data_IF_402430126538
#
_entry.id   IF_402430126538
#
_cell.length_a   1.000
_cell.length_b   1.000
_cell.length_c   1.000
_cell.angle_alpha   90.00
_cell.angle_beta   90.00
_cell.angle_gamma   90.00
#
_symmetry.space_group_name_H-M   'P 1'
#
loop_
_entity.id
_entity.type
_entity.pdbx_description
1 polymer ?
#
# COMPACT_ATOMS: atom_id res chain seq x y z
N UNK A 1 7.27 -25.69 30.20
CA UNK A 1 6.32 -26.00 29.22
C UNK A 1 6.81 -24.51 28.28
N UNK A 2 7.38 -25.13 26.80
CA UNK A 2 7.70 -23.86 26.07
C UNK A 2 7.13 -23.20 25.84
N UNK A 3 6.83 -21.81 26.18
CA UNK A 3 5.71 -21.08 25.65
C UNK A 3 5.73 -20.50 24.25
N UNK A 4 4.72 -21.03 23.50
CA UNK A 4 4.45 -20.34 22.49
C UNK A 4 4.65 -18.56 21.92
N UNK A 5 5.14 -18.21 21.30
CA UNK A 5 5.08 -16.70 20.91
C UNK A 5 4.04 -16.54 19.80
N UNK A 6 3.06 -15.89 20.27
CA UNK A 6 2.37 -15.12 19.35
C UNK A 6 2.86 -13.64 18.32
N UNK A 7 2.30 -14.13 17.23
CA UNK A 7 3.26 -13.48 16.37
C UNK A 7 2.18 -13.27 14.92
N UNK A 8 2.53 -11.99 14.20
CA UNK A 8 2.11 -11.81 12.94
C UNK A 8 2.64 -11.06 11.72
N UNK A 9 3.48 -11.52 11.03
CA UNK A 9 4.25 -11.29 10.17
C UNK A 9 3.26 -11.24 8.23
N UNK A 10 2.46 -11.78 8.18
CA UNK A 10 1.67 -11.55 7.37
C UNK A 10 0.14 -10.64 7.22
N UNK A 11 -0.34 -9.57 7.15
CA UNK A 11 -1.24 -8.71 7.51
C UNK A 11 -1.28 -7.47 6.50
N UNK A 12 -2.71 -7.47 6.72
CA UNK A 12 -2.90 -6.06 5.33
C UNK A 12 -3.78 -4.91 5.44
N UNK A 13 -3.62 -4.02 4.63
CA UNK A 13 -4.10 -2.80 5.76
C UNK A 13 -4.95 -1.98 4.41
N UNK A 14 -5.51 -0.61 4.55
CA UNK A 14 -5.81 0.42 3.58
C UNK A 14 -5.01 0.56 2.26
N UNK A 15 -3.61 0.45 2.45
CA UNK A 15 -2.31 0.62 1.69
C UNK A 15 -2.27 -0.42 0.81
N UNK A 16 -2.67 -1.40 0.76
CA UNK A 16 -3.14 -2.26 -0.32
C UNK A 16 -4.93 -2.99 -0.28
N UNK A 17 -5.05 -3.82 -0.14
CA UNK A 17 -6.56 -4.58 0.11
C UNK A 17 -7.06 -4.92 1.09
N UNK A 18 -6.42 -4.42 2.42
CA UNK A 18 -7.17 -5.07 4.04
C UNK A 18 -7.85 -3.58 4.08
N UNK A 19 -9.20 -4.12 4.85
CA UNK A 19 -10.25 -2.87 5.40
C UNK A 19 -9.86 -2.05 7.00
N UNK A 20 -8.64 -2.21 7.44
CA UNK A 20 -7.87 -1.56 8.41
C UNK A 20 -7.15 -0.68 8.41
N UNK A 21 -6.86 0.55 8.64
CA UNK A 21 -5.92 1.15 8.83
C UNK A 21 -4.49 0.60 9.76
N UNK A 22 -3.47 1.00 9.50
CA UNK A 22 -2.24 0.61 10.39
C UNK A 22 -2.54 0.69 11.78
N UNK A 23 -2.98 1.74 12.27
CA UNK A 23 -3.36 2.03 13.74
C UNK A 23 -4.17 1.33 14.03
N UNK A 24 -5.18 1.16 13.31
CA UNK A 24 -6.61 0.15 13.92
C UNK A 24 -6.12 -1.08 13.89
N UNK A 25 -5.23 -1.62 12.77
CA UNK A 25 -4.84 -3.12 12.80
C UNK A 25 -3.54 -3.27 14.11
N UNK A 26 -3.19 -2.09 14.51
CA UNK A 26 -1.85 -2.57 15.19
C UNK A 26 -2.68 -2.86 16.66
N UNK A 27 -3.88 -1.83 17.28
CA UNK A 27 -4.70 -1.63 18.23
C UNK A 27 -4.97 -3.12 18.16
N UNK A 28 -5.68 -4.15 17.77
CA UNK A 28 -6.56 -5.03 17.55
C UNK A 28 -4.85 -6.20 17.69
N UNK A 29 -3.83 -6.34 17.14
CA UNK A 29 -2.80 -7.16 17.09
C UNK A 29 -2.62 -7.29 18.78
N UNK A 30 -2.62 -5.82 19.50
CA UNK A 30 -2.43 -5.52 20.81
C UNK A 30 -3.19 -6.39 21.55
N UNK A 31 -4.67 -5.95 21.36
CA UNK A 31 -5.70 -6.41 21.96
C UNK A 31 -5.61 -7.91 22.13
N UNK A 32 -5.13 -8.73 21.07
CA UNK A 32 -4.92 -9.86 20.81
C UNK A 32 -3.84 -11.00 21.71
N UNK A 33 -2.87 -9.57 21.83
CA UNK A 33 -1.68 -10.40 22.86
C UNK A 33 -0.39 -10.87 22.09
N UNK A 34 -0.80 -10.20 20.34
CA UNK A 34 1.18 -10.59 19.66
C UNK A 34 1.66 -9.80 19.76
N UNK A 35 2.99 -10.32 19.71
CA UNK A 35 3.80 -9.71 20.37
C UNK A 35 4.97 -8.99 19.34
N UNK A 36 4.81 -9.69 18.33
CA UNK A 36 5.63 -8.96 17.34
C UNK A 36 4.66 -9.51 15.78
N UNK A 37 5.13 -8.32 14.93
CA UNK A 37 4.08 -8.54 13.72
C UNK A 37 4.82 -7.74 12.61
N UNK A 38 4.63 -7.69 11.24
CA UNK A 38 5.18 -6.84 10.51
C UNK A 38 3.93 -6.91 9.31
N UNK A 39 3.64 -5.63 8.81
CA UNK A 39 2.67 -5.34 7.96
C UNK A 39 3.09 -5.57 6.30
N UNK A 40 2.63 -6.52 5.39
CA UNK A 40 2.78 -6.97 4.44
C UNK A 40 1.86 -6.58 3.17
N UNK A 41 1.21 -5.15 3.14
CA UNK A 41 0.74 -4.69 1.90
C UNK A 41 1.39 -5.04 0.76
N UNK A 42 0.22 -5.73 -0.30
CA UNK A 42 0.54 -5.96 -1.20
C UNK A 42 1.51 -4.96 -2.88
N UNK A 43 2.41 -5.22 -2.66
CA UNK A 43 3.46 -4.53 -3.60
C UNK A 43 3.58 -2.74 -3.22
N UNK A 44 3.48 -2.57 -1.57
CA UNK A 44 3.28 -1.19 -0.95
C UNK A 44 4.10 -1.27 0.25
N UNK A 45 4.27 -0.23 0.49
CA UNK A 45 5.42 0.28 1.57
C UNK A 45 5.00 1.26 1.97
N UNK A 46 4.22 2.07 2.09
CA UNK A 46 3.52 3.08 2.28
C UNK A 46 3.04 3.07 3.43
N UNK A 47 2.25 2.13 3.78
CA UNK A 47 1.34 1.84 5.47
C UNK A 47 2.54 1.86 6.41
N UNK A 48 4.03 1.43 6.25
CA UNK A 48 4.90 0.82 7.43
C UNK A 48 5.22 2.13 8.34
N UNK A 49 5.79 3.24 7.78
CA UNK A 49 5.80 4.13 9.32
C UNK A 49 4.38 4.20 10.06
N UNK A 50 3.27 4.34 10.12
CA UNK A 50 2.16 4.52 10.26
C UNK A 50 1.86 3.06 11.13
N UNK A 51 2.12 1.95 11.02
CA UNK A 51 2.11 0.82 11.61
C UNK A 51 3.10 0.63 12.66
N UNK A 52 4.63 1.00 12.19
CA UNK A 52 5.53 0.80 13.19
C UNK A 52 5.64 2.13 14.53
N UNK A 53 4.93 3.43 14.37
CA UNK A 53 4.96 3.73 14.97
C UNK A 53 3.72 3.30 16.07
N UNK A 54 2.29 3.00 15.32
CA UNK A 54 1.72 2.55 16.20
C UNK A 54 1.85 1.40 17.01
N UNK A 55 2.51 -0.24 16.64
CA UNK A 55 3.00 -0.98 17.15
C UNK A 55 4.14 -0.24 18.50
N UNK A 56 4.71 0.29 18.28
CA UNK A 56 6.03 1.10 19.01
C UNK A 56 5.22 1.52 20.25
N UNK A 57 4.09 2.54 20.21
CA UNK A 57 3.18 3.04 21.18
C UNK A 57 2.51 1.82 22.46
N UNK A 58 2.32 0.39 21.69
CA UNK A 58 2.01 -0.66 22.20
C UNK A 58 2.79 -1.53 22.43
N UNK A 59 3.82 -1.39 22.42
CA UNK A 59 5.43 -2.33 23.07
C UNK A 59 5.29 -3.78 22.16
N UNK A 60 4.95 -3.65 20.55
CA UNK A 60 4.56 -4.74 20.10
C UNK A 60 5.84 -4.36 19.23
N UNK A 61 7.59 -5.58 19.41
CA UNK A 61 8.21 -5.20 18.11
C UNK A 61 7.62 -5.79 16.28
N UNK A 62 8.08 -4.96 16.01
CA UNK A 62 8.01 -4.89 14.54
C UNK A 62 8.93 -4.66 13.75
N UNK A 63 9.50 -5.31 12.12
CA UNK A 63 10.00 -5.18 11.16
C UNK A 63 9.34 -4.47 10.10
N UNK A 64 10.32 -4.08 9.30
CA UNK A 64 9.19 -4.39 7.39
C UNK A 64 9.52 -4.99 6.89
N UNK A 65 7.77 -5.10 6.54
CA UNK A 65 7.66 -6.08 5.53
C UNK A 65 7.30 -5.57 4.45
N UNK A 66 6.68 -6.22 3.22
CA UNK A 66 6.09 -6.39 2.30
C UNK A 66 5.23 -7.55 1.40
N UNK A 67 4.48 -7.95 0.61
CA UNK A 67 3.91 -9.26 -0.08
C UNK A 67 3.92 -8.56 -1.16
N UNK A 68 5.28 -9.30 -1.96
CA UNK A 68 5.68 -8.85 -3.95
C UNK A 68 4.60 -9.75 -4.38
N UNK A 69 3.86 -8.85 -5.82
CA UNK A 69 3.33 -9.82 -6.50
C UNK A 69 4.68 -10.18 -7.51
N UNK A 70 4.75 -11.55 -8.07
CA UNK A 70 5.75 -11.94 -8.40
C UNK A 70 5.04 -13.15 -9.81
N UNK A 71 6.30 -13.43 -10.62
CA UNK A 71 6.38 -14.47 -11.32
C UNK A 71 7.41 -15.74 -11.84
N UNK A 72 6.56 -16.91 -11.15
CA UNK A 72 7.02 -18.31 -11.20
C UNK A 72 6.61 -18.79 -11.95
N UNK A 73 7.40 -19.93 -13.20
CA UNK A 73 6.90 -20.54 -14.55
C UNK A 73 5.35 -19.87 -14.93
N UNK A 74 5.31 -18.81 -14.70
CA UNK A 74 4.28 -18.28 -16.08
C UNK A 74 3.26 -18.30 -15.06
N UNK A 75 3.54 -18.47 -13.62
CA UNK A 75 2.17 -18.52 -12.78
C UNK A 75 2.28 -17.73 -12.09
N UNK A 76 1.35 -16.78 -11.43
CA UNK A 76 1.66 -15.94 -10.32
C UNK A 76 1.87 -16.20 -8.85
N UNK A 77 3.10 -16.07 -8.04
CA UNK A 77 3.63 -16.46 -6.80
C UNK A 77 3.47 -14.77 -6.25
N UNK A 78 3.40 -15.32 -4.96
CA UNK A 78 3.65 -13.77 -3.90
C UNK A 78 4.78 -14.72 -3.35
N UNK A 79 5.51 -13.11 -2.60
CA UNK A 79 7.04 -13.31 -1.80
C UNK A 79 6.88 -12.63 -0.76
N UNK A 80 6.96 -12.81 0.37
CA UNK A 80 7.11 -12.31 1.57
C UNK A 80 8.39 -11.85 2.22
N UNK A 81 8.88 -10.64 1.93
CA UNK A 81 9.82 -9.90 2.02
C UNK A 81 10.14 -9.05 3.61
N UNK A 82 10.72 -9.62 4.21
CA UNK A 82 11.39 -9.01 5.66
C UNK A 82 12.44 -8.21 5.98
N UNK A 83 12.75 -7.56 6.85
CA UNK A 83 14.03 -6.91 7.38
C UNK A 83 14.49 -6.02 6.08
N UNK A 84 14.03 -5.48 5.24
CA UNK A 84 14.84 -4.83 4.31
C UNK A 84 15.09 -3.38 4.91
N UNK A 85 15.72 -2.48 4.39
CA UNK A 85 15.65 -1.11 3.96
C UNK A 85 14.42 -0.10 3.29
N UNK A 86 13.48 0.28 3.95
CA UNK A 86 12.71 0.63 3.48
C UNK A 86 12.88 2.15 2.55
N UNK A 87 13.99 2.50 2.75
CA UNK A 87 14.52 3.23 2.03
C UNK A 87 15.43 3.35 0.34
N UNK A 88 15.57 1.78 0.58
CA UNK A 88 16.07 1.31 -0.59
C UNK A 88 15.23 1.94 -2.49
N UNK A 89 15.59 2.52 -2.90
CA UNK A 89 15.41 2.76 -4.00
C UNK A 89 14.78 2.01 -5.17
N UNK A 90 15.67 1.26 -5.20
CA UNK A 90 15.22 0.22 -6.29
C UNK A 90 14.13 -0.78 -5.88
N UNK A 91 13.76 -1.07 -4.54
CA UNK A 91 12.64 -1.82 -4.01
C UNK A 91 11.79 -0.81 -4.56
N UNK A 92 11.92 0.34 -3.93
CA UNK A 92 10.82 1.10 -3.84
C UNK A 92 9.94 1.38 -5.46
N UNK A 93 10.95 1.78 -6.48
CA UNK A 93 10.68 1.32 -7.74
C UNK A 93 10.30 0.48 -8.60
N UNK A 94 10.53 -0.51 -7.74
CA UNK A 94 10.28 -2.09 -8.52
C UNK A 94 8.60 -2.12 -7.82
N UNK A 95 8.26 -1.90 -6.12
CA UNK A 95 7.29 -2.21 -5.89
C UNK A 95 6.48 -0.76 -6.56
N UNK A 96 6.36 0.28 -7.26
CA UNK A 96 5.51 1.12 -7.88
C UNK A 96 5.26 0.94 -9.18
N UNK A 97 5.99 0.41 -9.50
CA UNK A 97 5.59 -0.19 -11.03
C UNK A 97 5.10 -1.47 -11.02
N UNK A 98 4.99 -2.46 -10.23
CA UNK A 98 4.35 -3.51 -9.90
C UNK A 98 2.57 -2.99 -9.84
N UNK A 99 2.40 -1.82 -8.26
CA UNK A 99 1.18 -1.18 -8.47
C UNK A 99 0.52 -0.94 -9.58
N UNK A 100 1.33 0.26 -10.42
CA UNK A 100 0.85 0.88 -11.80
C UNK A 100 0.06 -0.55 -12.64
N UNK A 101 1.23 -1.37 -13.00
CA UNK A 101 0.40 -2.33 -13.80
C UNK A 101 -0.76 -3.09 -13.02
N UNK A 102 -0.77 -3.11 -12.15
CA UNK A 102 -2.11 -4.11 -11.25
C UNK A 102 -3.40 -2.98 -11.06
N UNK A 103 -3.38 -2.07 -11.07
CA UNK A 103 -3.93 -0.73 -11.06
C UNK A 103 -4.91 -1.30 -12.94
N UNK A 104 -4.11 -0.94 -13.80
CA UNK A 104 -4.00 -1.05 -15.35
C UNK A 104 -4.74 -2.83 -15.74
N UNK A 105 -4.33 -4.02 -14.74
CA UNK A 105 -5.33 -4.98 -15.31
C UNK A 105 -6.34 -4.68 -14.68
N UNK A 106 -6.61 -4.12 -13.09
CA UNK A 106 -7.74 -4.48 -12.94
C UNK A 106 -9.15 -2.97 -13.44
N UNK A 107 -8.55 -2.22 -14.04
CA UNK A 107 -9.73 -1.94 -14.83
C UNK A 107 -9.79 -2.50 -15.85
N UNK A 108 -8.92 -3.15 -16.59
CA UNK A 108 -8.68 -4.01 -18.07
C UNK A 108 -10.07 -5.36 -17.70
N UNK A 109 -9.86 -5.87 -16.75
CA UNK A 109 -10.97 -7.05 -16.01
C UNK A 109 -12.10 -6.62 -16.00
N UNK A 110 -12.66 -5.34 -15.43
CA UNK A 110 -13.86 -4.84 -14.98
C UNK A 110 -14.60 -4.40 -16.25
N UNK A 111 -13.47 -3.72 -17.31
CA UNK A 111 -13.75 -3.71 -19.05
C UNK A 111 -14.15 -5.41 -19.27
N UNK A 112 -13.28 -5.83 -19.15
CA UNK A 112 -13.58 -7.32 -20.03
C UNK A 112 -14.60 -7.87 -19.49
N UNK A 113 -15.19 -7.68 -17.72
CA UNK A 113 -16.35 -8.17 -17.71
C UNK A 113 -17.87 -7.35 -17.82
N UNK A 114 -17.47 -6.27 -18.71
CA UNK A 114 -18.49 -5.25 -19.00
C UNK A 114 -18.70 -6.00 -20.73
N UNK A 115 -17.65 -6.91 -21.13
CA UNK A 115 -17.03 -6.94 -22.37
C UNK A 115 -17.57 -8.44 -22.67
N UNK A 116 -18.47 -9.40 -21.67
CA UNK A 116 -18.47 -10.66 -22.05
C UNK A 116 -19.23 -10.66 -23.43
N UNK A 117 -18.41 -11.01 -24.23
CA UNK A 117 -19.32 -10.74 -25.68
C UNK A 117 -17.88 -10.76 -26.89
N UNK A 118 -16.27 -11.72 -27.02
CA UNK A 118 -15.83 -12.01 -27.84
C UNK A 118 -14.52 -12.54 -27.44
N UNK A 119 -14.06 -14.02 -27.68
CA UNK A 119 -13.30 -14.66 -27.67
C UNK A 119 -11.91 -13.45 -28.51
N UNK A 120 -10.44 -13.98 -28.04
CA UNK A 120 -9.44 -14.19 -28.72
C UNK A 120 -8.23 -14.29 -27.91
N UNK A 121 -7.44 -15.06 -27.91
CA UNK A 121 -5.99 -15.35 -27.61
C UNK A 121 -4.83 -14.61 -28.22
N UNK A 122 -3.94 -13.90 -27.45
CA UNK A 122 -2.42 -14.22 -28.27
C UNK A 122 -1.21 -14.27 -26.81
N UNK A 123 0.02 -14.82 -27.56
CA UNK A 123 1.54 -14.85 -26.68
C UNK A 123 2.27 -14.12 -27.64
N UNK A 124 2.96 -13.71 -26.92
CA UNK A 124 4.42 -12.96 -27.30
C UNK A 124 5.24 -13.34 -26.60
N UNK A 125 6.36 -13.89 -26.90
CA UNK A 125 7.64 -14.20 -26.29
C UNK A 125 8.70 -13.00 -27.14
N UNK A 126 9.57 -11.93 -25.74
CA UNK A 126 10.52 -11.81 -26.47
C UNK A 126 11.56 -11.60 -24.89
N UNK A 127 12.88 -11.81 -25.22
CA UNK A 127 13.63 -11.84 -24.18
C UNK A 127 15.10 -11.04 -24.55
N UNK A 128 15.26 -10.14 -23.71
CA UNK A 128 16.40 -9.56 -23.62
C UNK A 128 16.42 -8.74 -22.73
N UNK A 129 17.35 -8.75 -21.60
CA UNK A 129 17.78 -7.79 -20.26
C UNK A 129 16.98 -6.26 -19.96
N UNK A 130 16.20 -6.72 -18.93
CA UNK A 130 15.02 -5.60 -18.39
C UNK A 130 15.12 -5.46 -17.23
N UNK A 131 15.65 -4.48 -16.59
CA UNK A 131 15.26 -3.87 -15.25
C UNK A 131 13.48 -4.55 -15.20
N UNK A 132 13.32 -4.47 -14.33
CA UNK A 132 11.59 -5.38 -13.56
C UNK A 132 10.64 -4.16 -13.61
N UNK A 133 11.33 -2.30 -13.76
CA UNK A 133 10.07 -1.42 -14.20
C UNK A 133 9.99 -1.34 -15.48
N UNK A 134 10.31 -2.06 -16.30
CA UNK A 134 10.53 -1.46 -17.70
C UNK A 134 8.85 -2.18 -18.16
N UNK A 135 8.75 -3.80 -17.35
CA UNK A 135 7.45 -4.77 -18.43
C UNK A 135 6.10 -4.54 -16.92
N UNK A 136 6.55 -4.09 -15.59
CA UNK A 136 5.44 -4.25 -14.77
C UNK A 136 5.37 -5.88 -14.22
N UNK A 137 6.04 -7.10 -14.82
CA UNK A 137 6.31 -7.93 -14.42
C UNK A 137 7.73 -8.43 -13.32
N UNK A 138 7.62 -9.03 -12.78
CA UNK A 138 8.61 -9.20 -11.85
C UNK A 138 9.12 -11.07 -12.24
N UNK A 139 9.64 -11.35 -12.52
CA UNK A 139 10.42 -12.56 -12.05
C UNK A 139 10.79 -12.68 -10.06
N UNK A 140 10.06 -14.39 -9.93
CA UNK A 140 10.55 -14.52 -8.42
C UNK A 140 12.14 -14.00 -7.83
N UNK A 141 13.03 -14.53 -9.04
CA UNK A 141 14.16 -14.73 -8.55
C UNK A 141 14.71 -13.06 -8.68
N UNK A 142 14.51 -12.59 -9.72
CA UNK A 142 14.52 -10.53 -9.59
C UNK A 142 14.14 -10.50 -8.46
N UNK A 143 13.03 -10.59 -8.11
CA UNK A 143 12.00 -10.20 -6.64
C UNK A 143 13.23 -10.48 -5.32
N UNK A 144 13.92 -11.70 -5.55
CA UNK A 144 14.69 -12.30 -4.10
C UNK A 144 15.54 -11.59 -4.27
N UNK A 145 16.33 -11.20 -5.23
CA UNK A 145 17.55 -10.50 -5.41
C UNK A 145 17.80 -8.88 -5.22
N UNK A 146 16.25 -8.48 -5.29
CA UNK A 146 16.16 -6.90 -4.81
C UNK A 146 15.81 -6.97 -3.41
N UNK A 147 14.97 -8.05 -2.96
CA UNK A 147 15.18 -8.10 -1.23
C UNK A 147 16.24 -8.09 -0.58
N UNK A 148 16.86 -9.45 -1.44
CA UNK A 148 18.62 -9.56 -0.50
C UNK A 148 19.42 -8.07 -0.54
N UNK A 149 19.23 -7.09 -2.18
CA UNK A 149 19.82 -5.92 -1.69
C UNK A 149 19.46 -5.20 -1.42
N UNK A 150 18.14 -4.91 -0.56
CA UNK A 150 17.75 -3.69 0.03
C UNK A 150 18.06 -4.30 1.44
N UNK A 151 18.97 -5.19 1.57
CA UNK A 151 19.43 -6.03 3.43
C UNK A 151 18.01 -6.90 3.54
N UNK A 152 16.95 -7.35 3.14
CA UNK A 152 16.08 -8.34 3.65
C UNK A 152 16.38 -9.78 3.27
N UNK A 153 14.78 -10.38 3.57
CA UNK A 153 14.61 -11.89 3.62
C UNK A 153 13.59 -12.52 3.00
N UNK A 154 14.04 -13.14 1.98
CA UNK A 154 12.50 -13.68 1.16
C UNK A 154 12.14 -15.20 1.28
N UNK A 155 10.59 -14.99 1.63
CA UNK A 155 9.63 -16.31 1.84
C UNK A 155 8.79 -16.31 0.84
N UNK A 156 8.73 -17.45 0.41
CA UNK A 156 7.44 -17.88 -0.64
C UNK A 156 5.90 -17.80 0.50
N UNK A 157 4.98 -16.90 0.15
CA UNK A 157 3.97 -16.76 0.75
C UNK A 157 2.76 -17.76 0.56
N UNK A 158 2.06 -18.62 1.55
CA UNK A 158 1.01 -19.54 1.33
C UNK A 158 0.93 -20.24 0.15
N UNK A 159 2.05 -21.34 0.06
CA UNK A 159 3.08 -22.21 -0.33
C UNK A 159 1.92 -23.21 -1.30
N UNK A 160 0.73 -23.60 -0.46
CA UNK A 160 -0.19 -23.91 -1.10
C UNK A 160 -1.53 -23.34 -1.50
N UNK A 161 -1.15 -22.47 -1.84
CA UNK A 161 -2.13 -21.40 -2.61
C UNK A 161 -1.31 -21.51 -4.39
N UNK A 162 -0.18 -21.78 -4.21
CA UNK A 162 0.66 -21.75 -5.47
C UNK A 162 0.65 -22.78 -6.11
N UNK A 163 1.03 -24.04 -4.85
CA UNK A 163 1.00 -25.57 -5.53
C UNK A 163 0.88 -26.39 -4.54
N UNK A 164 -0.64 -27.14 -5.07
CA UNK A 164 -1.28 -28.07 -3.74
C UNK A 164 -0.80 -29.68 -3.82
N UNK A 165 -0.02 -30.03 -4.57
CA UNK A 165 0.98 -31.33 -4.61
C UNK A 165 1.67 -31.00 -3.88
N UNK A 166 2.14 -32.02 -2.96
CA UNK A 166 2.93 -32.17 -2.22
C UNK A 166 4.58 -32.06 -2.75
N UNK A 167 4.56 -32.77 -3.90
CA UNK A 167 5.77 -33.31 -4.43
C UNK A 167 6.19 -32.50 -5.23
N UNK A 168 4.94 -31.73 -6.08
CA UNK A 168 5.43 -30.44 -6.76
C UNK A 168 5.82 -29.28 -6.18
N UNK A 169 5.26 -29.27 -5.18
CA UNK A 169 5.25 -28.24 -4.28
C UNK A 169 7.22 -28.48 -3.64
N UNK A 170 7.73 -29.54 -3.59
CA UNK A 170 9.12 -29.33 -2.58
C UNK A 170 9.75 -29.42 -4.03
N UNK A 171 9.51 -29.59 -5.18
CA UNK A 171 10.46 -29.74 -6.59
C UNK A 171 10.13 -27.80 -6.41
N UNK A 172 9.19 -27.43 -6.46
CA UNK A 172 9.17 -25.52 -6.90
C UNK A 172 10.30 -25.22 -5.24
N UNK A 173 9.92 -25.57 -4.58
CA UNK A 173 10.70 -25.13 -3.18
C UNK A 173 12.18 -25.26 -3.17
N UNK A 174 12.91 -26.66 -3.63
CA UNK A 174 14.03 -26.69 -3.94
C UNK A 174 14.42 -26.10 -5.14
N UNK A 175 13.90 -25.58 -6.25
CA UNK A 175 14.36 -24.85 -7.06
C UNK A 175 14.48 -23.04 -6.98
N UNK A 176 13.27 -22.74 -5.85
CA UNK A 176 13.19 -21.40 -5.76
C UNK A 176 14.67 -21.43 -4.37
N UNK A 177 14.86 -22.38 -3.87
CA UNK A 177 15.91 -22.40 -3.06
C UNK A 177 17.36 -22.15 -3.95
N UNK A 178 17.73 -22.71 -4.88
CA UNK A 178 18.56 -22.39 -5.62
C UNK A 178 18.83 -21.07 -6.16
N UNK A 179 17.42 -20.14 -6.11
CA UNK A 179 17.77 -19.20 -6.45
C UNK A 179 17.30 -17.93 -5.31
N UNK A 180 17.90 -18.53 -4.33
CA UNK A 180 18.33 -17.58 -3.35
C UNK A 180 16.67 -17.43 -2.00
N UNK A 181 15.73 -17.95 -1.99
CA UNK A 181 14.80 -17.85 -1.42
C UNK A 181 15.23 -18.32 0.20
N UNK A 182 15.37 -17.89 1.20
CA UNK A 182 15.19 -18.13 2.36
C UNK A 182 13.80 -18.87 3.34
N UNK A 183 13.26 -18.62 3.13
CA UNK A 183 12.20 -19.44 3.83
C UNK A 183 10.96 -19.62 3.23
N UNK A 184 10.09 -19.89 3.74
CA UNK A 184 8.72 -20.29 3.15
C UNK A 184 7.51 -20.20 4.66
N UNK A 185 6.31 -19.72 4.10
CA UNK A 185 5.15 -19.36 5.10
C UNK A 185 4.66 -20.79 5.76
N UNK A 186 4.94 -21.56 6.60
CA UNK A 186 4.32 -22.91 7.17
C UNK A 186 3.20 -22.44 8.43
N UNK A 187 3.45 -21.09 8.74
CA UNK A 187 2.19 -20.71 10.06
C UNK A 187 1.45 -20.27 8.94
N UNK A 188 0.57 -20.58 8.63
CA UNK A 188 -1.04 -19.36 7.74
C UNK A 188 -2.43 -19.68 8.45
N UNK A 189 -2.56 -19.19 9.28
CA UNK A 189 -3.86 -18.96 9.44
C UNK A 189 -5.16 -20.13 8.61
N UNK A 190 -5.05 -19.48 7.27
CA UNK A 190 -6.58 -20.29 6.90
C UNK A 190 -6.02 -22.02 6.74
N UNK A 191 -4.71 -22.67 6.47
CA UNK A 191 -4.15 -23.93 6.49
C UNK A 191 -4.31 -24.64 8.08
N UNK A 192 -4.76 -25.90 7.36
CA UNK A 192 -5.14 -27.06 8.95
C UNK A 192 -3.65 -26.99 9.82
N UNK A 193 -3.75 -27.71 10.49
CA UNK A 193 -2.69 -28.36 11.24
C UNK A 193 -2.11 -29.14 10.63
N UNK A 194 -2.13 -30.25 9.94
CA UNK A 194 -1.53 -31.00 9.30
C UNK A 194 -1.06 -29.99 7.81
N UNK A 195 -1.48 -29.21 7.42
CA UNK A 195 -0.84 -28.80 6.24
C UNK A 195 0.32 -27.81 6.91
N UNK A 196 0.14 -27.25 8.07
CA UNK A 196 1.52 -26.26 8.86
C UNK A 196 2.62 -26.99 9.30
N UNK A 197 2.43 -28.61 9.65
CA UNK A 197 3.14 -29.78 10.07
C UNK A 197 3.77 -29.68 8.79
N UNK A 198 3.24 -30.36 7.77
CA UNK A 198 3.60 -31.03 6.20
C UNK A 198 5.23 -29.80 5.61
N UNK A 199 4.23 -28.45 5.77
CA UNK A 199 5.15 -27.40 4.95
C UNK A 199 6.50 -26.91 6.31
N UNK A 200 5.97 -27.33 7.33
CA UNK A 200 6.83 -27.16 8.92
C UNK A 200 8.18 -28.28 8.19
N UNK A 201 7.87 -29.07 8.52
CA UNK A 201 8.81 -30.28 7.74
C UNK A 201 9.67 -30.37 6.09
N UNK A 202 8.63 -29.82 5.39
CA UNK A 202 9.29 -29.16 4.25
C UNK A 202 10.56 -28.40 4.46
N UNK A 203 10.20 -26.95 5.26
CA UNK A 203 11.10 -25.92 5.46
C UNK A 203 12.49 -26.78 6.00
N UNK A 204 12.08 -27.76 7.13
CA UNK A 204 13.36 -28.24 8.28
C UNK A 204 14.12 -29.34 7.18
N UNK A 205 13.86 -30.17 6.12
CA UNK A 205 14.44 -31.26 5.72
C UNK A 205 15.37 -30.28 3.99
N UNK A 206 14.67 -29.26 3.83
CA UNK A 206 15.36 -27.80 3.33
C UNK A 206 16.23 -27.27 3.81
N UNK A 207 16.22 -26.94 4.73
CA UNK A 207 17.42 -25.94 5.46
C UNK A 207 16.70 -24.38 5.65
N UNK A 208 15.26 -24.07 5.47
CA UNK A 208 14.50 -23.18 5.30
C UNK A 208 13.92 -22.47 6.58
N UNK A 209 13.90 -21.31 6.28
CA UNK A 209 13.16 -20.51 7.46
C UNK A 209 11.94 -20.47 7.14
N UNK A 210 10.79 -20.68 8.39
CA UNK A 210 9.91 -20.72 8.61
C UNK A 210 9.60 -19.58 8.91
N UNK A 211 8.27 -18.61 8.09
CA UNK A 211 7.62 -17.83 8.46
C UNK A 211 6.27 -17.44 9.78
N UNK A 212 5.51 -17.54 10.02
CA UNK A 212 4.30 -17.50 10.54
C UNK A 212 3.03 -15.54 10.38
N UNK A 213 2.15 -16.95 9.73
CA UNK A 213 0.82 -14.96 9.40
C UNK A 213 -0.68 -15.43 9.46
N UNK A 214 -1.13 -14.34 9.14
CA UNK A 214 -2.86 -14.29 9.40
C UNK A 214 -3.33 -14.17 7.98
N UNK A 215 -2.74 -13.71 7.27
CA UNK A 215 -3.14 -13.22 6.05
C UNK A 215 -4.25 -12.18 6.28
N UNK A 216 -4.57 -11.20 7.36
CA UNK A 216 -5.51 -10.44 7.78
C UNK A 216 -5.97 -9.60 6.44
N UNK A 217 -7.01 -9.42 6.12
CA UNK A 217 -7.64 -7.84 5.15
C UNK A 217 -9.06 -7.78 5.66
N UNK A 218 -9.43 -8.29 6.16
CA UNK A 218 -10.96 -7.82 6.64
C UNK A 218 -11.31 -8.29 8.21
N UNK A 219 -12.44 -7.13 9.06
CA UNK A 219 -12.96 -7.49 10.16
C UNK A 219 -13.67 -8.32 10.36
N UNK A 220 -14.27 -9.50 9.40
CA UNK A 220 -15.00 -10.74 9.43
C UNK A 220 -13.90 -11.98 10.54
N UNK A 221 -12.79 -11.63 10.43
CA UNK A 221 -11.52 -13.04 10.75
C UNK A 221 -11.19 -12.01 12.02
N UNK A 222 -11.83 -13.00 13.16
CA UNK A 222 -11.29 -12.13 14.39
C UNK A 222 -10.16 -12.47 14.86
N UNK A 223 -9.07 -13.17 13.70
CA UNK A 223 -7.98 -13.85 14.29
C UNK A 223 -6.95 -12.75 13.77
N UNK A 224 -6.22 -11.91 14.62
CA UNK A 224 -5.33 -11.28 14.42
C UNK A 224 -3.82 -11.47 14.94
N UNK A 225 -3.25 -13.01 15.58
CA UNK A 225 -2.29 -13.59 15.28
C UNK A 225 -2.40 -15.14 15.48
N UNK A 226 -0.93 -15.96 14.92
CA UNK A 226 -0.54 -16.70 14.94
C UNK A 226 0.33 -17.26 16.22
N UNK A 227 0.46 -18.80 16.71
CA UNK A 227 1.58 -18.89 17.38
C UNK A 227 2.44 -20.02 16.90
N UNK A 228 3.61 -19.53 17.28
CA UNK A 228 5.20 -19.62 16.43
C UNK A 228 5.73 -20.40 17.40
N UNK A 229 6.06 -21.81 16.56
CA UNK A 229 7.04 -22.67 17.92
C UNK A 229 8.17 -21.87 18.26
N UNK A 230 8.82 -21.91 19.78
CA UNK A 230 10.13 -20.93 19.91
C UNK A 230 11.32 -21.47 19.32
N UNK A 231 11.50 -22.78 18.72
CA UNK A 231 12.92 -22.79 18.14
C UNK A 231 12.77 -22.09 16.45
N UNK A 232 11.49 -22.22 16.12
CA UNK A 232 11.27 -21.44 14.97
C UNK A 232 11.65 -19.96 15.17
N UNK A 233 10.86 -19.70 15.90
CA UNK A 233 10.76 -18.04 16.24
C UNK A 233 12.51 -17.91 16.72
N UNK A 234 13.21 -18.58 17.74
CA UNK A 234 14.66 -17.80 17.55
C UNK A 234 15.43 -18.26 16.08
N UNK A 235 15.08 -18.73 15.56
CA UNK A 235 15.87 -18.95 13.98
C UNK A 235 15.14 -17.88 12.65
N UNK A 236 13.66 -17.49 12.72
CA UNK A 236 13.59 -16.40 12.00
C UNK A 236 14.12 -15.26 12.53
N UNK A 237 13.89 -15.03 13.88
CA UNK A 237 14.81 -13.39 14.87
C UNK A 237 16.03 -13.70 14.43
N UNK A 238 16.77 -14.24 14.37
CA UNK A 238 17.79 -14.70 14.18
C UNK A 238 18.22 -14.05 12.91
N UNK A 239 17.70 -14.75 12.05
CA UNK A 239 18.18 -14.34 10.70
C UNK A 239 17.73 -13.35 10.71
N UNK A 240 16.48 -12.14 10.67
CA UNK A 240 15.39 -11.32 9.89
C UNK A 240 15.35 -10.02 10.87
N UNK A 241 16.41 -9.86 11.72
CA UNK A 241 16.16 -8.91 13.23
C UNK A 241 17.55 -8.31 13.02
N UNK A 242 18.45 -9.65 12.30
CA UNK A 242 20.11 -8.99 12.45
C UNK A 242 20.92 -8.37 10.62
N UNK A 243 19.84 -7.98 9.95
CA UNK A 243 19.91 -7.01 9.56
C UNK A 243 20.13 -5.55 9.73
N UNK A 244 21.08 -5.29 9.25
CA UNK A 244 21.57 -3.84 10.25
C UNK A 244 20.90 -2.79 10.36
N UNK A 245 19.15 -3.15 10.49
CA UNK A 245 18.35 -1.54 11.01
C UNK A 245 17.61 -1.78 12.12
N UNK A 246 18.33 -2.52 13.26
CA UNK A 246 17.79 -2.80 14.85
C UNK A 246 18.99 -2.84 15.60
N UNK A 247 18.81 -0.94 15.80
CA UNK A 247 19.65 -0.66 17.24
C UNK A 247 19.05 -1.59 18.13
N UNK A 248 19.49 -2.23 18.82
CA UNK A 248 18.87 -2.84 20.29
C UNK A 248 19.11 -1.92 21.49
N UNK A 249 17.82 -1.16 21.40
CA UNK A 249 17.69 0.07 22.67
C UNK A 249 16.21 -0.11 23.25
N UNK A 250 16.06 -0.58 24.17
CA UNK A 250 14.64 -0.50 25.00
C UNK A 250 13.34 -1.68 25.33
N UNK A 251 14.23 -2.48 26.60
CA UNK A 251 13.06 -2.96 27.64
C UNK A 251 14.19 -2.89 28.83
N UNK A 252 13.85 -1.81 29.33
CA UNK A 252 13.78 -1.60 30.79
C UNK A 252 12.75 -1.93 31.61
N UNK A 253 12.71 -3.10 32.01
CA UNK A 253 11.54 -3.45 33.18
C UNK A 253 11.61 -2.42 34.46
N UNK A 254 10.13 -1.79 35.13
CA UNK A 254 10.02 -1.22 35.98
C UNK A 254 8.77 -1.33 36.35
N UNK A 255 8.88 -2.48 37.27
CA UNK A 255 7.75 -2.14 38.28
C UNK A 255 7.92 -1.49 39.39
N UNK A 256 7.30 -0.71 40.37
CA UNK A 256 7.07 -1.21 41.89
C UNK A 256 5.51 -1.10 42.03
N UNK A 257 5.34 -1.87 42.93
CA UNK A 257 4.01 -1.72 44.21
C UNK A 257 5.17 -1.59 45.28
N UNK A 258 4.21 -0.77 46.23
CA UNK A 258 4.24 -0.35 47.62
C UNK A 258 5.09 0.46 47.98
N UNK A 259 4.14 1.56 48.88
CA UNK A 259 4.29 1.61 50.28
C UNK A 259 2.41 2.25 50.69
N UNK A 260 1.89 1.81 51.44
CA UNK A 260 0.90 2.25 52.25
C UNK A 260 1.17 2.82 53.69
N UNK A 261 1.08 4.38 53.95
CA UNK A 261 0.98 4.82 55.18
C UNK A 261 -0.03 5.90 55.83
N UNK A 262 -0.25 5.07 56.65
CA UNK A 262 -1.79 5.83 57.49
C UNK A 262 -1.82 6.96 58.43
N UNK A 263 -3.09 7.61 58.65
CA UNK A 263 -2.99 8.65 59.88
C UNK A 263 -4.57 9.09 60.12
N UNK A 264 -4.90 8.77 61.01
CA UNK A 264 -5.94 9.54 62.07
C UNK A 264 -6.01 10.29 62.07
N UNK A 265 -6.81 11.83 62.71
CA UNK A 265 -8.48 11.36 62.94
C UNK A 265 -8.69 13.01 63.01
N UNK A 266 -10.40 12.86 62.34
CA UNK A 266 -11.38 13.77 63.53
C UNK A 266 -11.74 14.52 63.34
N UNK A 267 -13.16 15.61 63.95
CA UNK A 267 -13.43 16.42 62.57
C UNK A 267 -14.16 17.69 63.47
N UNK A 268 -14.30 18.42 62.36
CA UNK A 268 -14.88 19.57 62.82
C UNK A 268 -16.51 20.26 61.94
N UNK A 269 -17.67 20.16 62.87
CA UNK A 269 -19.20 20.61 62.23
C UNK A 269 -18.66 21.62 62.04
N UNK A 270 -19.19 22.43 60.85
CA UNK A 270 -20.24 23.73 60.64
C UNK A 270 -20.73 23.63 59.45
N UNK A 271 -22.20 23.93 59.78
CA UNK A 271 -23.43 25.04 58.99
C UNK A 271 -23.12 24.75 57.46
N UNK A 272 -24.28 24.52 56.63
CA UNK A 272 -24.61 24.64 55.46
C UNK A 272 -25.01 26.14 54.88
N UNK A 273 -24.99 27.03 53.99
CA UNK A 273 -25.75 27.85 53.30
C UNK A 273 -24.74 28.87 52.53
N UNK A 274 -25.69 29.06 51.31
CA UNK A 274 -24.96 30.25 50.30
C UNK A 274 -23.48 29.37 49.06
N UNK A 275 -24.13 28.68 47.99
CA UNK A 275 -23.48 28.90 47.06
C UNK A 275 -24.18 28.65 45.60
N UNK A 276 -25.38 28.05 46.03
CA UNK A 276 -26.05 27.47 44.55
C UNK A 276 -25.79 28.43 43.23
N UNK A 277 -25.54 29.25 42.67
CA UNK A 277 -24.80 29.91 41.54
C UNK A 277 -23.45 29.70 41.01
N UNK A 278 -22.47 29.23 42.03
CA UNK A 278 -20.94 28.85 41.92
C UNK A 278 -20.15 27.65 41.07
N UNK A 279 -21.46 26.91 41.22
CA UNK A 279 -21.06 25.12 40.79
C UNK A 279 -21.42 24.75 39.62
N UNK A 280 -22.72 25.68 38.98
CA UNK A 280 -22.92 25.37 37.51
C UNK A 280 -21.81 26.64 36.54
N UNK A 281 -21.58 27.55 37.06
CA UNK A 281 -20.43 27.92 35.90
C UNK A 281 -19.39 27.48 36.54
N UNK A 282 -18.97 26.75 37.41
CA UNK A 282 -17.71 26.00 37.18
C UNK A 282 -17.34 24.35 36.81
N UNK A 283 -18.51 24.15 36.23
CA UNK A 283 -18.83 22.59 34.84
C UNK A 283 -19.09 23.05 33.73
N UNK A 284 -19.56 24.51 33.66
CA UNK A 284 -20.55 24.23 32.57
C UNK A 284 -19.04 25.22 31.49
N UNK A 285 -18.48 26.32 32.69
CA UNK A 285 -17.54 27.20 31.77
C UNK A 285 -16.06 26.03 30.75
N UNK A 286 -15.76 25.77 31.78
CA UNK A 286 -14.90 24.45 31.18
C UNK A 286 -15.33 23.64 30.21
N UNK A 287 -16.62 23.03 30.32
CA UNK A 287 -17.01 22.34 29.42
C UNK A 287 -17.21 23.24 27.86
N UNK A 288 -17.92 24.39 28.17
CA UNK A 288 -17.75 25.20 27.03
C UNK A 288 -16.81 25.82 26.06
N UNK A 289 -16.04 25.95 27.08
CA UNK A 289 -14.50 26.04 26.85
C UNK A 289 -13.71 24.88 26.03
N UNK A 290 -13.79 23.89 26.25
CA UNK A 290 -13.25 22.52 25.72
C UNK A 290 -14.63 22.31 24.46
N UNK A 291 -15.69 23.02 24.37
CA UNK A 291 -16.15 22.86 23.39
C UNK A 291 -15.78 23.94 22.07
N UNK A 292 -15.42 24.87 22.64
CA UNK A 292 -14.75 26.40 21.51
C UNK A 292 -13.53 25.56 21.13
N UNK A 293 -12.75 25.03 21.97
CA UNK A 293 -11.30 24.48 21.70
C UNK A 293 -11.31 23.58 20.64
N UNK A 294 -12.46 22.56 20.59
CA UNK A 294 -12.56 21.60 20.17
C UNK A 294 -12.88 22.26 18.35
N UNK A 295 -14.21 23.20 18.52
CA UNK A 295 -14.86 24.29 17.42
C UNK A 295 -13.55 24.85 16.79
N UNK A 296 -12.63 25.42 17.37
CA UNK A 296 -11.80 25.71 16.96
C UNK A 296 -10.44 24.93 15.99
N UNK A 297 -10.36 24.14 16.84
CA UNK A 297 -9.44 22.87 16.01
C UNK A 297 -9.97 22.40 14.88
N UNK A 298 -10.94 22.35 15.03
CA UNK A 298 -11.85 21.58 13.60
C UNK A 298 -11.56 22.89 12.35
N UNK A 299 -12.57 23.68 12.85
CA UNK A 299 -12.32 24.74 11.91
C UNK A 299 -11.43 25.63 11.70
N UNK A 300 -10.62 25.63 12.59
CA UNK A 300 -9.37 26.39 12.19
C UNK A 300 -7.86 25.54 11.68
N UNK A 301 -7.98 24.30 11.94
CA UNK A 301 -6.62 23.44 11.70
C UNK A 301 -7.19 22.41 10.95
N UNK A 302 -8.31 21.31 11.48
CA UNK A 302 -8.59 20.22 10.75
C UNK A 302 -8.99 20.86 9.40
N UNK A 303 -10.40 21.24 9.14
CA UNK A 303 -10.81 21.71 7.55
C UNK A 303 -9.89 22.22 7.00
N UNK A 304 -9.47 23.28 6.87
CA UNK A 304 -8.29 23.47 6.06
C UNK A 304 -7.17 22.99 5.72
N UNK A 305 -6.68 21.94 6.75
CA UNK A 305 -5.46 21.24 6.43
C UNK A 305 -6.19 20.17 5.54
N UNK A 306 -7.19 19.81 5.54
CA UNK A 306 -8.13 18.22 4.78
C UNK A 306 -8.29 19.06 3.49
N UNK A 307 -8.42 20.19 3.24
CA UNK A 307 -9.09 21.08 2.11
C UNK A 307 -7.67 21.28 1.14
N UNK A 308 -6.73 21.99 1.55
CA UNK A 308 -5.23 22.32 1.21
C UNK A 308 -4.57 20.40 0.89
N UNK A 309 -4.71 19.80 1.85
CA UNK A 309 -4.63 18.25 1.75
C UNK A 309 -4.81 17.28 0.19
N UNK A 310 -6.20 17.73 -0.08
CA UNK A 310 -7.20 17.38 -0.90
C UNK A 310 -7.25 18.14 -2.40
N UNK A 311 -6.53 19.63 -2.36
CA UNK A 311 -6.02 20.52 -3.02
C UNK A 311 -4.49 19.94 -4.15
N UNK A 312 -4.13 19.78 -2.87
CA UNK A 312 -2.42 19.75 -3.48
C UNK A 312 -2.53 18.04 -4.09
N UNK A 313 -3.15 16.87 -3.70
CA UNK A 313 -3.69 15.68 -4.44
C UNK A 313 -4.54 15.96 -5.77
N UNK A 314 -5.35 16.83 -5.63
CA UNK A 314 -6.29 16.92 -6.64
C UNK A 314 -4.43 17.80 -7.70
N UNK A 315 -3.62 18.85 -7.69
CA UNK A 315 -2.69 19.10 -8.44
C UNK A 315 -1.43 18.25 -8.68
N UNK A 316 -1.22 17.10 -7.61
CA UNK A 316 -0.32 16.75 -8.52
C UNK A 316 -0.93 15.35 -8.95
N UNK A 317 -2.14 15.12 -8.82
CA UNK A 317 -2.62 14.04 -9.92
C UNK A 317 -3.13 14.74 -11.07
N UNK A 318 -3.58 16.02 -11.21
CA UNK A 318 -3.18 16.71 -12.79
C UNK A 318 -1.76 17.01 -13.44
N UNK A 319 -1.22 17.20 -12.50
CA UNK A 319 0.18 17.09 -12.84
C UNK A 319 0.94 15.94 -13.51
N UNK A 320 0.96 14.65 -12.82
CA UNK A 320 1.31 13.12 -13.33
C UNK A 320 0.33 12.86 -14.94
N UNK A 321 -1.18 13.20 -14.71
CA UNK A 321 -2.14 13.08 -16.22
C UNK A 321 -1.56 13.98 -17.06
N UNK A 322 -0.95 14.82 -16.82
CA UNK A 322 -0.71 15.69 -17.91
C UNK A 322 1.20 15.59 -18.36
N UNK A 323 1.70 15.29 -17.44
CA UNK A 323 3.08 14.41 -17.82
C UNK A 323 3.39 13.21 -18.64
N UNK A 324 1.85 12.66 -18.46
CA UNK A 324 1.37 11.35 -18.90
C UNK A 324 1.16 11.79 -20.39
N UNK A 325 0.25 12.88 -20.69
CA UNK A 325 0.14 13.49 -22.13
C UNK A 325 1.24 13.38 -22.90
N UNK A 326 1.80 14.55 -22.28
CA UNK A 326 3.04 15.49 -23.06
C UNK A 326 4.32 14.23 -23.64
N UNK A 327 4.39 12.87 -22.64
CA UNK A 327 5.27 11.91 -22.41
C UNK A 327 4.81 10.59 -23.59
N UNK A 328 3.54 10.85 -24.52
CA UNK A 328 3.14 10.55 -25.29
C UNK A 328 3.35 11.50 -26.63
N UNK A 329 3.29 12.94 -26.61
CA UNK A 329 3.10 13.95 -27.96
C UNK A 329 5.16 13.87 -27.71
N UNK A 330 6.18 13.66 -26.91
CA UNK A 330 7.23 13.57 -27.05
C UNK A 330 7.87 12.33 -27.75
N UNK A 331 7.03 11.20 -27.53
CA UNK A 331 7.42 9.94 -28.12
C UNK A 331 7.35 10.04 -29.15
N UNK A 332 5.84 10.84 -30.16
CA UNK A 332 5.89 10.62 -31.19
C UNK A 332 6.48 12.04 -31.84
N UNK A 333 7.05 13.11 -31.49
CA UNK A 333 8.32 13.74 -31.91
C UNK A 333 8.80 13.12 -32.51
N UNK A 334 10.36 12.34 -31.07
CA UNK A 334 10.85 12.01 -31.46
C UNK A 334 11.05 10.54 -32.64
N UNK A 335 9.85 10.30 -33.26
CA UNK A 335 9.79 9.18 -34.39
C UNK A 335 10.10 10.37 -35.41
N UNK A 336 9.32 11.74 -35.51
CA UNK A 336 9.55 12.26 -36.58
C UNK A 336 10.36 12.71 -36.82
N UNK A 337 11.47 13.36 -35.70
CA UNK A 337 13.23 13.47 -35.42
C UNK A 337 13.54 12.06 -36.43
N UNK A 338 13.68 11.54 -36.02
CA UNK A 338 14.46 10.10 -36.24
C UNK A 338 13.57 9.78 -38.04
N UNK A 339 12.73 10.44 -38.32
CA UNK A 339 12.18 10.17 -40.45
C UNK A 339 11.34 8.94 -40.17
N UNK A 340 10.85 8.02 -39.30
CA UNK A 340 10.29 7.11 -38.77
C UNK A 340 8.71 7.27 -39.62
N UNK A 341 8.09 8.51 -38.96
CA UNK A 341 7.03 8.90 -39.41
C UNK A 341 6.43 10.38 -39.98
N UNK A 342 5.73 10.57 -40.76
CA UNK A 342 5.60 12.69 -41.18
C UNK A 342 4.73 13.37 -39.58
N UNK A 343 5.24 14.39 -39.77
CA UNK A 343 4.21 15.17 -38.68
C UNK A 343 2.74 14.96 -38.76
N UNK A 344 2.34 15.23 -39.97
CA UNK A 344 0.75 14.74 -39.44
C UNK A 344 0.57 13.34 -39.44
N UNK A 345 1.20 12.28 -39.73
CA UNK A 345 0.82 10.60 -39.30
C UNK A 345 1.28 10.84 -37.98
N UNK A 346 2.35 11.47 -36.98
CA UNK A 346 2.60 11.64 -35.68
C UNK A 346 1.26 12.10 -34.72
N UNK A 347 0.87 13.57 -35.64
CA UNK A 347 -0.09 14.01 -35.03
C UNK A 347 -1.51 13.63 -34.62
N UNK A 348 -2.09 12.26 -35.95
CA UNK A 348 -3.21 11.91 -35.81
C UNK A 348 -2.74 10.37 -34.75
N UNK A 349 -1.37 9.74 -34.72
CA UNK A 349 -1.45 8.52 -34.00
C UNK A 349 -1.66 9.29 -32.55
N UNK A 350 -0.93 10.02 -32.42
CA UNK A 350 -0.92 10.86 -30.94
C UNK A 350 -2.17 11.57 -30.58
N UNK A 351 -3.00 11.91 -31.37
CA UNK A 351 -4.10 12.89 -30.83
C UNK A 351 -5.21 11.27 -30.27
N UNK A 352 -5.09 10.54 -31.26
CA UNK A 352 -6.08 9.12 -31.16
C UNK A 352 -5.84 8.27 -29.73
N UNK A 353 -4.17 8.07 -29.39
CA UNK A 353 -3.87 7.68 -28.35
C UNK A 353 -4.35 8.48 -27.20
N UNK A 354 -3.95 9.88 -27.28
CA UNK A 354 -4.54 10.19 -26.10
C UNK A 354 -5.88 10.49 -26.20
N UNK A 355 -6.72 10.47 -26.94
CA UNK A 355 -8.05 10.15 -26.87
C UNK A 355 -8.42 9.04 -26.72
N UNK A 356 -7.96 8.02 -26.56
CA UNK A 356 -8.56 6.79 -25.50
C UNK A 356 -7.89 6.28 -24.23
N UNK A 357 -7.16 7.37 -23.79
CA UNK A 357 -6.73 7.66 -22.25
C UNK A 357 -7.99 8.25 -20.88
N UNK A 358 -8.01 7.28 -20.35
CA UNK A 358 -9.00 7.93 -19.27
C UNK A 358 -8.71 7.37 -17.98
N UNK A 359 -9.08 7.99 -17.15
CA UNK A 359 -8.96 8.70 -15.71
C UNK A 359 -10.03 8.54 -14.65
N UNK A 360 -9.93 8.87 -13.54
CA UNK A 360 -10.31 8.88 -12.70
C UNK A 360 -11.52 7.87 -11.90
N UNK A 361 -12.50 7.80 -10.72
CA UNK A 361 -12.89 7.02 -10.55
C UNK A 361 -14.10 6.13 -11.63
N UNK A 362 -13.94 5.30 -11.91
CA UNK A 362 -14.34 3.81 -12.98
C UNK A 362 -14.01 4.79 -14.52
N UNK A 363 -12.58 5.38 -14.43
CA UNK A 363 -12.26 5.39 -15.92
C UNK A 363 -13.25 6.09 -16.78
N UNK A 364 -14.29 7.65 -16.15
CA UNK A 364 -15.32 7.77 -16.91
C UNK A 364 -14.75 9.29 -16.84
N UNK A 365 -13.09 10.16 -16.58
CA UNK A 365 -12.41 11.24 -17.02
C UNK A 365 -11.57 11.05 -17.90
N UNK A 366 -11.25 11.76 -18.78
CA UNK A 366 -10.82 11.76 -20.15
C UNK A 366 -10.08 13.14 -20.77
N UNK A 367 -9.37 13.54 -21.04
CA UNK A 367 -8.56 14.02 -21.95
C UNK A 367 -8.99 14.90 -23.33
N UNK A 368 -8.61 16.17 -23.40
CA UNK A 368 -8.99 16.72 -24.67
C UNK A 368 -7.95 17.02 -25.29
N UNK A 369 -7.57 17.82 -26.30
CA UNK A 369 -6.15 18.44 -27.03
C UNK A 369 -7.07 19.52 -27.57
N UNK A 370 -6.46 20.84 -27.07
CA UNK A 370 -6.96 22.06 -27.74
C UNK A 370 -5.65 22.70 -28.30
N UNK A 371 -5.69 23.70 -29.31
CA UNK A 371 -4.17 24.57 -29.18
C UNK A 371 -4.66 25.86 -28.55
N UNK A 372 -3.56 26.97 -28.67
CA UNK A 372 -3.46 27.95 -28.17
C UNK A 372 -4.73 29.14 -29.08
N UNK A 373 -5.13 28.66 -29.62
CA UNK A 373 -6.21 29.17 -30.61
C UNK A 373 -7.68 29.45 -30.16
N UNK A 374 -7.93 29.09 -29.00
CA UNK A 374 -9.15 27.88 -28.76
C UNK A 374 -9.79 27.02 -29.53
N UNK A 375 -9.10 26.13 -30.62
CA UNK A 375 -9.57 25.63 -31.23
C UNK A 375 -9.41 23.64 -30.88
N UNK A 376 -10.52 22.92 -30.88
CA UNK A 376 -10.46 21.57 -30.44
C UNK A 376 -9.82 20.79 -31.52
N UNK A 377 -8.88 20.32 -31.42
CA UNK A 377 -8.11 19.26 -31.85
C UNK A 377 -8.63 17.83 -31.56
N UNK A 378 -8.95 17.28 -30.19
CA UNK A 378 -9.94 16.35 -29.92
C UNK A 378 -10.21 16.28 -28.82
N UNK A 379 -11.56 15.61 -28.63
CA UNK A 379 -12.69 15.33 -28.11
C UNK A 379 -13.04 13.93 -27.86
N UNK A 380 -12.96 13.03 -26.60
CA UNK A 380 -13.41 12.33 -27.22
C UNK A 380 -15.04 11.57 -27.27
N UNK A 381 -15.91 12.10 -26.03
CA UNK A 381 -17.60 12.43 -26.29
C UNK A 381 -17.80 13.56 -27.44
N UNK A 382 -17.39 14.65 -27.37
CA UNK A 382 -18.12 15.54 -28.00
C UNK A 382 -17.13 15.92 -29.25
N UNK A 383 -17.21 14.59 -29.78
CA UNK A 383 -16.48 14.47 -31.42
C UNK A 383 -16.71 15.94 -32.32
N UNK A 384 -18.27 16.24 -32.21
CA UNK A 384 -18.59 17.41 -32.84
C UNK A 384 -18.03 18.97 -32.37
N UNK A 385 -16.88 18.74 -31.81
CA UNK A 385 -16.98 20.14 -31.66
C UNK A 385 -15.04 20.35 -32.25
N UNK A 386 -14.29 18.95 -32.45
CA UNK A 386 -13.08 18.71 -33.23
C UNK A 386 -13.06 19.96 -34.32
N UNK A 387 -12.16 20.29 -34.62
CA UNK A 387 -11.75 21.35 -35.45
C UNK A 387 -12.50 22.97 -35.50
N UNK A 388 -13.78 22.92 -34.41
CA UNK A 388 -14.13 24.07 -34.37
C UNK A 388 -13.29 25.09 -33.43
N UNK A 389 -13.19 26.47 -33.65
CA UNK A 389 -12.89 27.17 -33.10
C UNK A 389 -13.78 27.78 -32.07
N UNK A 390 -13.62 28.15 -30.70
CA UNK A 390 -14.10 28.04 -29.21
C UNK A 390 -14.39 29.39 -28.44
N UNK A 391 -13.62 30.02 -28.91
CA UNK A 391 -13.61 31.24 -28.91
C UNK A 391 -15.14 32.11 -28.30
N UNK A 392 -16.19 31.86 -28.24
CA UNK A 392 -17.61 31.71 -27.72
C UNK A 392 -18.22 30.96 -27.16
N UNK A 393 -17.60 29.92 -26.79
CA UNK A 393 -18.21 28.75 -26.12
C UNK A 393 -17.60 29.28 -24.87
N UNK A 394 -19.43 29.12 -23.85
CA UNK A 394 -19.50 29.16 -22.52
C UNK A 394 -19.79 28.28 -21.38
N UNK A 395 -19.76 27.76 -20.49
CA UNK A 395 -19.81 27.10 -19.25
C UNK A 395 -21.37 27.00 -18.93
N UNK A 396 -21.86 26.56 -18.30
CA UNK A 396 -23.42 27.17 -17.46
C UNK A 396 -23.11 28.30 -16.74
N UNK A 397 -22.28 28.96 -16.55
CA UNK A 397 -21.68 29.93 -15.75
C UNK A 397 -21.44 31.23 -16.26
N UNK A 398 -21.09 30.81 -17.63
CA UNK A 398 -21.22 32.14 -18.61
C UNK A 398 -19.03 32.34 -18.93
N UNK A 399 -18.40 31.23 -17.88
CA UNK A 399 -17.17 31.16 -18.33
C UNK A 399 -16.60 30.89 -19.54
N UNK A 400 -15.81 31.96 -20.41
CA UNK A 400 -15.45 31.14 -21.68
C UNK A 400 -13.99 30.11 -21.17
N UNK A 401 -14.76 29.01 -20.95
CA UNK A 401 -13.38 28.21 -20.22
C UNK A 401 -12.64 27.66 -20.96
N UNK A 402 -12.28 27.82 -22.31
CA UNK A 402 -11.44 27.38 -23.12
C UNK A 402 -10.46 28.19 -23.64
N UNK A 403 -11.37 29.47 -23.80
CA UNK A 403 -10.16 30.76 -23.66
C UNK A 403 -9.38 30.89 -22.42
N UNK A 404 -10.14 30.53 -21.26
CA UNK A 404 -9.47 30.44 -19.97
C UNK A 404 -7.83 29.67 -20.09
N UNK A 405 -8.08 28.21 -20.10
CA UNK A 405 -7.22 27.54 -20.39
C UNK A 405 -6.34 28.18 -21.30
N UNK A 406 -6.40 28.49 -22.40
CA UNK A 406 -5.60 28.58 -23.40
C UNK A 406 -4.80 30.26 -22.62
N UNK A 407 -5.68 30.84 -22.32
CA UNK A 407 -4.41 32.21 -21.21
C UNK A 407 -4.25 31.96 -20.36
N UNK A 408 -4.16 30.70 -19.92
CA UNK A 408 -3.33 30.15 -18.63
C UNK A 408 -2.06 29.91 -18.94
N UNK A 409 -1.82 29.39 -20.28
CA UNK A 409 -0.71 28.42 -20.76
C UNK A 409 0.33 29.56 -21.21
N UNK A 410 -0.57 30.71 -21.74
CA UNK A 410 0.35 31.91 -21.88
C UNK A 410 1.38 32.58 -20.92
N UNK A 411 0.56 32.17 -19.66
CA UNK A 411 0.92 33.54 -18.63
C UNK A 411 1.96 32.17 -18.08
#
# INVERSE_FOLDING_TARGET
MNKTVLVNFHCHSIFSDGDQTPEILASNLAAAGVRYAALTDHDSIEGLPRFQEALKKRGIAHLPGVEITTQFKGREAHLLAYGFDPKDTDLAVTLLALRQRRDWQVHSIADAMRKKGSNHHNQSTDTSAKSAAATGRLDIDEAIAIVHRAGGRAFLAHPLNFESDPQALENCVIELKTMGLDGVEAFYAPYSAVDCDALYQLAERHDLLVSAGTDFHSSGDQNYGIEMPPDTWIKFRRAVFSSSTFSADTVSAADPLSSAQSGHASPGFRSPLLRRRSFVLRIFLPTLFAILLFLTAIWGFMLPSFEQSLLERKRELIHELTNSAWSILASYERDVQHGLVTREQAQAMASARIEALRYGPEGKDYFWIQDMEPRMIMHPYRSELNGKELHNFTDPRGIRIFVEFADRVRR
#
